data_IF_673606545824
#
_entry.id   IF_673606545824
#
_cell.length_a   1.000
_cell.length_b   1.000
_cell.length_c   1.000
_cell.angle_alpha   90.00
_cell.angle_beta   90.00
_cell.angle_gamma   90.00
#
_symmetry.space_group_name_H-M   'P 1'
#
loop_
_entity.id
_entity.type
_entity.pdbx_description
1 polymer ?
#
# COMPACT_ATOMS: atom_id res chain seq x y z
N UNK A 1 5.23 10.40 -17.06
CA UNK A 1 5.10 10.30 -18.15
C UNK A 1 4.57 8.52 -17.05
N UNK A 2 4.05 7.76 -17.81
CA UNK A 2 3.44 5.99 -17.43
C UNK A 2 4.38 5.35 -18.49
N UNK A 3 5.00 4.30 -18.38
CA UNK A 3 5.65 3.56 -19.50
C UNK A 3 5.42 2.55 -19.61
N UNK A 4 4.83 2.20 -18.55
CA UNK A 4 4.06 0.67 -18.58
C UNK A 4 2.94 0.36 -17.67
N UNK A 5 2.41 -0.96 -17.35
CA UNK A 5 1.11 -1.18 -16.61
C UNK A 5 1.68 -1.07 -14.88
N UNK A 6 2.98 -1.55 -15.13
CA UNK A 6 3.23 -1.25 -13.53
C UNK A 6 3.21 0.39 -12.96
N UNK A 7 3.74 0.82 -13.54
CA UNK A 7 4.11 2.34 -13.55
C UNK A 7 3.15 2.86 -13.21
N UNK A 8 1.88 2.59 -13.88
CA UNK A 8 0.18 2.61 -13.60
C UNK A 8 -0.27 2.11 -12.64
N UNK A 9 0.24 1.58 -11.96
CA UNK A 9 -0.42 0.95 -10.44
C UNK A 9 0.55 1.69 -9.56
N UNK A 10 1.67 2.07 -9.22
CA UNK A 10 2.65 2.33 -8.70
C UNK A 10 1.90 4.17 -8.40
N UNK A 11 1.71 4.57 -10.01
CA UNK A 11 1.18 6.14 -9.86
C UNK A 11 -0.29 5.47 -9.14
N UNK A 12 -1.08 5.09 -9.51
CA UNK A 12 -2.35 4.88 -8.78
C UNK A 12 -2.31 4.45 -6.91
N UNK A 13 -1.36 3.76 -6.57
CA UNK A 13 -1.33 3.98 -5.25
C UNK A 13 -0.62 4.89 -4.62
N UNK A 14 0.28 6.03 -5.21
CA UNK A 14 0.41 7.06 -4.77
C UNK A 14 -0.41 8.33 -4.90
N UNK A 15 -0.90 8.34 -5.59
CA UNK A 15 -2.76 9.24 -6.24
C UNK A 15 -3.75 9.39 -4.86
N UNK A 16 -4.09 7.61 -4.24
CA UNK A 16 -4.37 7.31 -3.49
C UNK A 16 -4.12 7.80 -1.88
N UNK A 17 -2.95 7.87 -1.63
CA UNK A 17 -2.04 8.26 -0.74
C UNK A 17 -1.89 9.34 -0.50
N UNK A 18 -1.95 10.45 -1.95
CA UNK A 18 -1.27 11.37 -1.06
C UNK A 18 -3.29 11.90 -1.01
N UNK A 19 -4.21 11.68 -1.35
CA UNK A 19 -5.84 11.88 -0.99
C UNK A 19 -6.17 11.63 0.45
N UNK A 20 -5.51 10.34 0.90
CA UNK A 20 -5.57 10.21 2.07
C UNK A 20 -5.35 11.09 2.79
N UNK A 21 -3.97 11.68 2.42
CA UNK A 21 -3.52 12.86 3.57
C UNK A 21 -4.70 14.29 3.32
N UNK A 22 -4.82 14.59 1.88
CA UNK A 22 -6.30 15.50 1.86
C UNK A 22 -7.24 15.48 2.97
N UNK A 23 -7.62 14.22 2.87
CA UNK A 23 -9.01 13.83 3.67
C UNK A 23 -8.28 13.98 4.93
N UNK A 24 -7.09 13.66 5.74
CA UNK A 24 -6.71 13.64 6.88
C UNK A 24 -6.81 15.04 7.36
N UNK A 25 -6.34 16.07 6.85
CA UNK A 25 -6.45 17.65 7.02
C UNK A 25 -7.88 18.30 6.89
N UNK A 26 -8.92 17.27 6.21
CA UNK A 26 -10.50 17.68 6.25
C UNK A 26 -11.22 17.38 7.45
N UNK A 27 -10.54 16.00 7.77
CA UNK A 27 -11.36 15.46 9.58
C UNK A 27 -10.65 16.25 10.45
N UNK A 28 -9.32 16.86 10.45
CA UNK A 28 -8.32 17.91 11.43
C UNK A 28 -9.79 18.73 11.35
N UNK A 29 -9.72 19.21 10.43
CA UNK A 29 -10.30 20.72 10.30
C UNK A 29 -11.73 21.18 10.46
N UNK A 30 -12.48 19.96 9.92
CA UNK A 30 -14.27 19.72 10.33
C UNK A 30 -14.64 18.87 11.22
N UNK A 31 -15.67 19.50 12.07
CA UNK A 31 -16.32 18.63 12.53
C UNK A 31 -18.44 18.00 12.08
N UNK A 32 -18.74 17.43 13.58
CA UNK A 32 -19.75 16.56 13.18
C UNK A 32 -19.86 15.73 12.07
N UNK A 33 -21.23 16.03 11.24
CA UNK A 33 -21.33 14.85 9.88
C UNK A 33 -20.25 15.21 8.82
N UNK A 34 -19.76 16.66 8.77
CA UNK A 34 -18.37 16.44 7.82
C UNK A 34 -17.15 15.85 8.14
N UNK A 35 -17.30 15.95 9.40
CA UNK A 35 -16.03 14.81 9.94
C UNK A 35 -16.11 13.78 9.68
N UNK A 36 -17.23 13.25 9.56
CA UNK A 36 -17.51 11.44 9.59
C UNK A 36 -17.00 11.07 8.11
N UNK A 37 -17.75 12.01 7.16
CA UNK A 37 -17.85 12.11 6.15
C UNK A 37 -16.17 11.96 5.30
N UNK A 38 -15.57 12.76 6.32
CA UNK A 38 -13.96 13.21 5.55
C UNK A 38 -12.96 11.88 6.24
N UNK A 39 -13.51 11.32 7.48
CA UNK A 39 -12.96 10.27 8.02
C UNK A 39 -13.14 8.59 7.54
N UNK A 40 -14.68 8.88 6.63
CA UNK A 40 -15.29 7.57 5.67
C UNK A 40 -14.29 7.80 4.63
N UNK A 41 -13.56 8.88 3.55
CA UNK A 41 -13.64 9.34 2.69
C UNK A 41 -11.72 8.86 3.19
N UNK A 42 -11.12 9.36 3.88
CA UNK A 42 -9.73 8.88 4.26
C UNK A 42 -9.65 7.45 4.40
N UNK A 43 -10.54 6.58 4.70
CA UNK A 43 -10.50 5.21 4.84
C UNK A 43 -10.34 4.77 3.64
N UNK A 44 -11.44 5.04 2.49
CA UNK A 44 -11.71 4.20 1.47
C UNK A 44 -9.91 4.62 0.86
N UNK A 45 -9.76 5.90 0.88
CA UNK A 45 -8.57 6.38 -0.51
C UNK A 45 -7.33 5.36 0.56
N UNK A 46 -6.99 5.28 1.87
CA UNK A 46 -6.08 4.57 2.50
C UNK A 46 -6.25 3.20 1.81
N UNK A 47 -7.05 2.63 2.17
CA UNK A 47 -7.19 1.00 1.73
C UNK A 47 -6.71 0.84 0.18
N UNK A 48 -7.71 1.69 -0.78
CA UNK A 48 -7.27 1.62 -2.06
C UNK A 48 -5.55 2.14 -1.99
N UNK A 49 -5.12 2.56 -1.64
CA UNK A 49 -3.64 3.01 -1.93
C UNK A 49 -3.07 1.69 -1.11
N UNK A 50 -3.25 0.86 -0.35
CA UNK A 50 -2.69 0.04 -0.07
C UNK A 50 -3.13 -1.38 -1.11
N UNK A 51 -4.77 -1.47 -1.49
CA UNK A 51 -4.72 -2.78 -3.03
C UNK A 51 -3.92 -2.56 -4.03
N UNK A 52 -3.20 -0.69 -4.03
CA UNK A 52 -2.87 -0.97 -5.34
C UNK A 52 -1.50 -1.49 -5.31
N UNK A 53 -1.19 -1.14 -4.25
CA UNK A 53 0.27 -1.38 -4.09
C UNK A 53 0.58 -2.80 -3.98
N UNK A 54 -0.30 -3.70 -3.94
CA UNK A 54 0.04 -5.51 -4.46
C UNK A 54 -0.70 -6.48 -2.91
N UNK A 55 -0.86 -5.54 -1.95
CA UNK A 55 -1.85 -6.06 -1.02
C UNK A 55 -0.05 -6.35 0.52
N UNK A 56 -0.66 -6.41 1.50
CA UNK A 56 0.58 -7.03 2.60
C UNK A 56 0.67 -8.51 2.82
N UNK A 57 1.99 -8.59 2.94
CA UNK A 57 2.15 -9.82 2.76
C UNK A 57 1.65 -10.90 4.36
N UNK A 58 1.37 -11.99 4.48
CA UNK A 58 0.53 -12.71 5.47
C UNK A 58 1.30 -12.85 6.92
N UNK A 59 3.25 -12.99 6.48
CA UNK A 59 3.72 -12.90 7.42
C UNK A 59 5.40 -12.23 6.95
N UNK A 60 5.27 -10.75 7.38
CA UNK A 60 6.07 -9.74 7.34
C UNK A 60 7.39 -10.69 7.83
N UNK A 61 8.73 -10.29 7.25
CA UNK A 61 9.42 -11.09 7.79
C UNK A 61 10.09 -12.60 7.43
N UNK A 62 9.13 -13.34 6.37
CA UNK A 62 9.26 -14.53 6.25
C UNK A 62 9.98 -15.10 4.42
N UNK A 63 9.77 -13.70 3.95
CA UNK A 63 9.86 -13.74 1.90
C UNK A 63 11.58 -13.01 2.28
N UNK A 64 11.83 -12.31 3.37
CA UNK A 64 13.56 -11.85 3.41
C UNK A 64 14.22 -13.43 4.06
N UNK A 65 13.63 -14.48 4.36
CA UNK A 65 14.32 -15.45 4.93
C UNK A 65 14.27 -16.13 4.34
N UNK A 66 13.63 -16.59 2.74
CA UNK A 66 13.81 -17.43 1.87
C UNK A 66 15.34 -17.66 1.52
N UNK A 67 15.48 -15.67 0.83
CA UNK A 67 16.74 -15.74 0.11
C UNK A 67 18.18 -16.33 0.53
N UNK A 68 17.90 -16.82 1.96
CA UNK A 68 19.17 -17.29 1.90
C UNK A 68 19.64 -18.81 1.90
N UNK A 69 18.55 -19.20 1.11
CA UNK A 69 19.03 -20.81 0.65
C UNK A 69 19.31 -20.94 -0.59
N UNK A 70 20.93 -20.32 -0.68
CA UNK A 70 21.59 -20.95 -1.91
C UNK A 70 23.03 -21.29 -1.88
N UNK A 71 22.93 -22.65 -1.12
CA UNK A 71 23.64 -23.67 -0.87
C UNK A 71 22.80 -24.68 -0.99
N UNK A 72 23.32 -25.58 -2.65
CA UNK A 72 22.50 -26.90 -2.83
C UNK A 72 23.96 -28.13 -2.55
N UNK A 73 23.43 -28.61 -1.58
CA UNK A 73 24.66 -29.67 -1.41
C UNK A 73 24.52 -30.69 -2.58
N UNK A 74 25.46 -30.95 -2.68
CA UNK A 74 26.29 -31.88 -4.15
C UNK A 74 25.88 -32.97 -3.29
N UNK A 75 25.45 -33.76 -4.00
CA UNK A 75 25.29 -35.60 -3.34
C UNK A 75 27.00 -36.01 -4.09
N UNK A 76 27.50 -36.63 -2.75
CA UNK A 76 29.01 -37.33 -3.18
C UNK A 76 28.27 -38.64 -3.38
N UNK A 77 28.36 -39.11 -5.03
CA UNK A 77 28.83 -40.54 -4.99
C UNK A 77 30.30 -41.01 -4.55
#
# INVERSE_FOLDING_TARGET
PVPDAAAAVRLAAELEGRLAGVYADLVRESSGERRRVAAEALREAAVRSVRWSGGSVAFPGLAERSGTESGSPAPTV
#
